data_IF_978452390873
#
_entry.id   IF_978452390873
#
_cell.length_a   1.000
_cell.length_b   1.000
_cell.length_c   1.000
_cell.angle_alpha   90.00
_cell.angle_beta   90.00
_cell.angle_gamma   90.00
#
_symmetry.space_group_name_H-M   'P 1'
#
loop_
_entity.id
_entity.type
_entity.pdbx_description
1 polymer ?
#
# COMPACT_ATOMS: atom_id res chain seq x y z
N UNK A 1 16.40 -7.51 33.05
CA UNK A 1 16.44 -8.97 32.78
C UNK A 1 14.61 -8.99 32.19
N UNK A 2 14.55 -9.53 30.54
CA UNK A 2 13.49 -9.52 30.14
C UNK A 2 13.37 -10.88 29.63
N UNK A 3 11.93 -11.08 30.63
CA UNK A 3 11.45 -12.78 30.71
C UNK A 3 11.37 -13.07 29.04
N UNK A 4 11.45 -14.00 28.59
CA UNK A 4 11.03 -15.04 27.51
C UNK A 4 9.60 -14.80 27.05
N UNK A 5 9.50 -13.86 26.14
CA UNK A 5 8.46 -14.03 25.31
C UNK A 5 8.57 -14.01 23.96
N UNK A 6 8.18 -15.29 23.35
CA UNK A 6 8.28 -15.28 22.12
C UNK A 6 8.71 -14.49 21.02
N UNK A 7 9.25 -14.23 20.08
CA UNK A 7 9.84 -13.05 19.02
C UNK A 7 8.61 -12.35 18.42
N UNK A 8 7.79 -11.68 19.18
CA UNK A 8 6.84 -10.59 18.61
C UNK A 8 7.44 -10.05 17.04
N UNK A 9 6.24 -10.53 16.17
CA UNK A 9 7.01 -9.90 14.96
C UNK A 9 6.47 -8.20 15.04
N UNK A 10 7.46 -7.89 14.36
CA UNK A 10 7.83 -5.88 14.37
C UNK A 10 6.52 -5.13 14.17
N UNK A 11 5.75 -6.23 13.38
CA UNK A 11 4.41 -5.51 13.05
C UNK A 11 3.38 -5.53 13.95
N UNK A 12 3.17 -6.28 15.17
CA UNK A 12 2.26 -6.77 16.14
C UNK A 12 2.92 -5.57 17.44
N UNK A 13 4.28 -5.41 17.19
CA UNK A 13 4.83 -4.28 18.30
C UNK A 13 4.15 -2.92 17.87
N UNK A 14 4.57 -2.67 16.46
CA UNK A 14 3.58 -1.01 15.90
C UNK A 14 2.45 -1.16 15.75
N UNK A 15 1.44 -2.60 15.88
CA UNK A 15 0.04 -2.72 16.01
C UNK A 15 -0.15 -1.91 17.60
N UNK A 16 0.36 -2.52 18.81
CA UNK A 16 0.31 -2.67 19.81
C UNK A 16 0.54 -0.55 20.29
N UNK A 17 1.22 0.11 19.68
CA UNK A 17 1.99 1.03 19.47
C UNK A 17 0.92 1.89 19.49
N UNK A 18 0.29 1.95 18.10
CA UNK A 18 -0.81 2.89 17.31
C UNK A 18 -1.68 2.78 18.22
N UNK A 19 -2.33 1.31 18.39
CA UNK A 19 -3.72 1.45 19.53
C UNK A 19 -3.38 1.95 20.74
N UNK A 20 -2.30 1.45 21.69
CA UNK A 20 -1.87 2.44 23.12
C UNK A 20 -1.91 3.81 23.10
N UNK A 21 -1.53 4.16 21.76
CA UNK A 21 -1.42 6.06 21.27
C UNK A 21 -2.62 6.79 21.03
N UNK A 22 -3.53 5.41 20.62
CA UNK A 22 -5.09 6.04 20.09
C UNK A 22 -5.66 6.17 21.66
N UNK A 23 -5.92 5.13 22.93
CA UNK A 23 -6.06 4.79 23.49
C UNK A 23 -6.00 5.63 24.74
N UNK A 24 -4.64 6.68 24.91
CA UNK A 24 -4.07 7.45 25.77
C UNK A 24 -3.33 6.88 26.56
N UNK A 25 -3.00 5.41 26.56
CA UNK A 25 -2.41 4.26 27.39
C UNK A 25 -0.46 4.59 27.44
N UNK A 26 -0.44 5.64 28.05
CA UNK A 26 1.27 6.19 27.65
C UNK A 26 1.85 4.99 28.10
N UNK A 27 2.33 4.78 29.19
CA UNK A 27 2.73 3.71 30.05
C UNK A 27 2.90 2.46 29.23
N UNK A 28 1.79 2.02 28.55
CA UNK A 28 1.91 0.55 27.78
C UNK A 28 2.49 0.70 26.16
N UNK A 29 2.25 2.05 25.67
CA UNK A 29 2.69 2.41 24.50
C UNK A 29 4.58 2.52 24.67
N UNK A 30 4.93 3.14 25.64
CA UNK A 30 6.72 3.24 26.49
C UNK A 30 7.16 1.76 26.42
N UNK A 31 6.39 1.06 27.13
CA UNK A 31 6.80 -0.34 27.27
C UNK A 31 6.81 -0.81 25.87
N UNK A 32 5.72 -0.71 25.13
CA UNK A 32 6.07 -1.01 23.81
C UNK A 32 7.10 -0.55 22.56
N UNK A 33 7.78 0.72 22.77
CA UNK A 33 8.86 1.28 22.49
C UNK A 33 10.06 0.92 22.31
N UNK A 34 9.99 -0.07 23.97
CA UNK A 34 11.52 -0.64 24.67
C UNK A 34 11.21 -1.51 24.06
N UNK A 35 10.58 -2.06 23.28
CA UNK A 35 11.05 -3.68 22.34
C UNK A 35 11.48 -3.53 21.10
N UNK A 36 11.75 -2.20 20.54
CA UNK A 36 12.37 -2.00 19.29
C UNK A 36 13.52 -1.31 19.43
N UNK A 37 14.38 -1.76 18.32
CA UNK A 37 15.74 -1.57 18.52
C UNK A 37 16.05 0.61 18.15
N UNK A 38 16.61 0.87 18.48
CA UNK A 38 16.90 2.76 18.56
C UNK A 38 17.01 3.20 17.29
N UNK A 39 17.94 2.40 16.13
CA UNK A 39 17.15 2.91 14.73
C UNK A 39 15.19 2.29 14.45
N UNK A 40 15.30 1.52 14.74
CA UNK A 40 13.59 1.33 14.79
C UNK A 40 12.92 2.38 15.34
N UNK A 41 13.25 2.35 16.31
CA UNK A 41 12.56 3.82 17.06
C UNK A 41 12.56 4.92 17.00
N UNK A 42 13.85 5.45 16.18
CA UNK A 42 14.01 6.99 15.55
C UNK A 42 13.19 6.59 14.41
N UNK A 43 12.99 5.69 12.75
CA UNK A 43 12.83 6.06 11.87
C UNK A 43 10.99 5.44 12.14
N UNK A 44 10.60 4.91 13.00
CA UNK A 44 9.08 4.60 13.57
C UNK A 44 8.89 6.28 13.80
N UNK A 45 9.29 6.90 14.73
CA UNK A 45 9.03 8.15 14.66
C UNK A 45 8.64 9.08 13.87
N UNK A 46 9.77 8.87 12.74
CA UNK A 46 9.55 9.98 11.77
C UNK A 46 8.51 9.90 10.98
N UNK A 47 8.19 8.31 10.51
CA UNK A 47 7.19 7.24 10.07
C UNK A 47 6.08 8.02 10.76
N UNK A 48 5.85 8.32 12.23
CA UNK A 48 4.54 8.64 12.73
C UNK A 48 4.31 9.86 13.09
N UNK A 49 5.35 11.02 13.19
CA UNK A 49 5.40 12.41 12.36
C UNK A 49 4.50 13.03 11.39
N UNK A 50 4.47 12.18 10.06
CA UNK A 50 3.97 12.36 8.49
C UNK A 50 2.39 12.57 8.83
N UNK A 51 1.51 13.02 9.05
CA UNK A 51 0.34 12.94 9.53
C UNK A 51 -0.78 11.97 8.50
N UNK A 52 -0.88 12.40 7.23
CA UNK A 52 -0.97 11.80 6.43
C UNK A 52 -0.86 10.34 6.67
N UNK A 53 -0.17 9.78 6.65
CA UNK A 53 0.71 8.18 6.56
C UNK A 53 0.15 7.97 7.79
N UNK A 54 0.16 8.48 9.08
CA UNK A 54 -0.34 7.92 10.15
C UNK A 54 -1.53 7.74 10.26
N UNK A 55 -2.50 8.55 9.69
CA UNK A 55 -3.84 8.67 9.46
C UNK A 55 -4.46 7.31 8.66
N UNK A 56 -3.74 7.15 7.67
CA UNK A 56 -4.13 5.75 6.84
C UNK A 56 -3.65 4.69 7.46
N UNK A 57 -2.38 4.67 8.06
CA UNK A 57 -1.95 3.54 8.67
C UNK A 57 -3.00 3.26 9.70
N UNK A 58 -3.69 4.19 10.30
CA UNK A 58 -4.92 4.04 11.41
C UNK A 58 -5.59 3.83 11.60
N UNK A 59 -6.39 4.16 10.16
CA UNK A 59 -7.34 3.05 9.38
C UNK A 59 -6.93 2.02 9.37
N UNK A 60 -5.77 1.47 8.46
CA UNK A 60 -5.63 0.24 8.27
C UNK A 60 -5.38 -0.70 9.79
N UNK A 61 -5.13 -0.16 10.49
CA UNK A 61 -5.07 -0.96 11.82
C UNK A 61 -6.30 -1.74 12.32
N UNK A 62 -7.62 -0.93 11.96
CA UNK A 62 -8.73 -1.85 12.32
C UNK A 62 -9.27 -3.05 11.76
N UNK A 63 -8.25 -3.65 10.60
CA UNK A 63 -8.53 -5.05 10.46
C UNK A 63 -7.44 -6.06 10.87
N UNK A 64 -7.76 -6.95 11.42
CA UNK A 64 -7.36 -8.12 12.52
C UNK A 64 -6.22 -8.50 12.12
N UNK A 65 -6.00 -8.68 10.75
CA UNK A 65 -5.09 -9.92 9.62
C UNK A 65 -4.10 -9.36 9.28
N UNK A 66 -4.36 -8.18 8.80
CA UNK A 66 -2.88 -7.27 8.63
C UNK A 66 -1.73 -7.47 8.80
N UNK A 67 -0.84 -8.30 7.91
CA UNK A 67 0.96 -8.44 8.39
C UNK A 67 1.89 -7.24 8.51
N UNK A 68 1.64 -6.21 9.55
CA UNK A 68 2.49 -4.95 10.28
C UNK A 68 3.78 -5.77 9.53
N UNK A 69 4.26 -7.59 9.56
CA UNK A 69 5.99 -7.15 9.85
C UNK A 69 6.16 -7.01 8.32
N UNK A 70 6.18 -6.25 7.82
CA UNK A 70 6.63 -5.95 6.64
C UNK A 70 6.87 -4.35 6.67
N UNK A 71 6.06 -3.63 7.71
CA UNK A 71 5.69 -2.11 7.97
C UNK A 71 7.47 -1.63 8.23
N UNK A 72 8.46 -2.55 9.05
CA UNK A 72 9.64 -2.39 9.25
C UNK A 72 10.43 -2.31 7.62
N UNK A 73 9.97 -2.60 6.43
CA UNK A 73 9.97 -2.28 5.24
C UNK A 73 9.91 -0.62 4.86
N UNK A 74 8.83 -0.12 5.03
CA UNK A 74 8.31 1.14 4.80
C UNK A 74 9.31 1.76 5.31
N UNK A 75 9.59 1.38 6.67
CA UNK A 75 10.48 2.27 7.74
C UNK A 75 11.96 2.14 6.99
N UNK A 76 12.59 1.27 6.46
CA UNK A 76 14.13 0.85 6.18
C UNK A 76 14.20 1.78 4.51
N UNK A 77 13.05 1.99 3.63
CA UNK A 77 12.96 2.40 2.72
C UNK A 77 12.91 4.23 2.88
N UNK A 78 12.83 4.14 3.95
CA UNK A 78 12.57 5.73 4.66
C UNK A 78 13.96 6.30 5.26
N UNK A 79 14.92 5.63 5.30
CA UNK A 79 15.95 5.84 6.48
C UNK A 79 17.69 6.82 5.74
N UNK A 80 17.60 6.41 4.48
CA UNK A 80 18.87 7.34 4.04
C UNK A 80 18.61 8.06 2.67
N UNK A 81 18.06 8.16 1.80
CA UNK A 81 18.38 8.50 0.28
C UNK A 81 16.54 8.73 -0.31
N UNK A 82 15.84 9.51 0.06
CA UNK A 82 14.53 9.20 -0.34
C UNK A 82 13.46 10.22 0.65
N UNK A 83 13.77 11.30 0.80
CA UNK A 83 13.20 12.68 0.68
C UNK A 83 12.63 13.25 -0.31
N UNK A 84 12.27 12.57 -1.31
CA UNK A 84 11.25 12.76 -2.55
C UNK A 84 10.25 12.67 -2.30
N UNK A 85 9.24 13.99 -2.50
CA UNK A 85 8.12 14.04 -2.28
C UNK A 85 6.88 12.56 -2.98
N UNK A 86 7.70 12.27 -4.23
CA UNK A 86 7.43 11.27 -4.63
C UNK A 86 6.70 9.61 -4.10
N UNK A 87 7.69 9.26 -3.53
CA UNK A 87 7.46 8.08 -2.58
C UNK A 87 6.69 7.99 -1.68
N UNK A 88 6.29 9.22 -1.10
CA UNK A 88 5.34 9.65 0.10
C UNK A 88 4.00 9.78 -0.87
N UNK A 89 3.45 10.23 -1.63
CA UNK A 89 2.08 10.56 -1.87
C UNK A 89 2.17 9.22 -2.39
N UNK A 90 2.63 8.35 -3.06
CA UNK A 90 2.01 7.26 -4.11
C UNK A 90 1.84 6.03 -2.71
N UNK A 91 2.88 6.10 -1.61
CA UNK A 91 2.21 5.03 -0.56
C UNK A 91 1.44 5.37 0.30
N UNK A 92 0.79 6.91 0.54
CA UNK A 92 -0.80 7.04 0.88
C UNK A 92 -1.56 6.77 0.30
N UNK A 93 -1.56 7.06 -1.81
CA UNK A 93 -2.68 6.57 -2.22
C UNK A 93 -2.94 5.09 -2.08
N UNK A 94 -2.06 4.12 -3.11
CA UNK A 94 -1.95 2.90 -2.40
C UNK A 94 -1.97 2.49 -1.38
N UNK A 95 -2.50 2.94 0.40
CA UNK A 95 -2.90 2.52 1.15
C UNK A 95 -3.85 2.88 1.91
N UNK A 96 -4.40 3.65 0.82
CA UNK A 96 -5.95 4.21 0.75
C UNK A 96 -7.00 3.30 -0.43
N UNK A 97 -6.20 2.89 -1.20
CA UNK A 97 -6.43 1.75 -2.07
C UNK A 97 -7.04 0.54 -1.82
N UNK A 98 -5.57 0.01 -0.48
CA UNK A 98 -6.11 -1.03 -0.07
C UNK A 98 -6.94 -1.33 0.98
N UNK A 99 -6.87 0.18 1.60
CA UNK A 99 -8.23 0.51 2.51
C UNK A 99 -9.87 0.22 1.92
N UNK A 100 -9.75 1.09 0.90
CA UNK A 100 -11.74 1.19 0.21
C UNK A 100 -11.60 -0.27 -0.94
N UNK A 101 -10.68 -1.22 -1.31
CA UNK A 101 -10.96 -2.42 -1.67
C UNK A 101 -11.48 -3.29 -0.73
N UNK A 102 -10.89 -3.41 0.06
CA UNK A 102 -11.12 -4.42 1.50
C UNK A 102 -12.26 -3.44 2.13
N UNK A 103 -13.03 -2.21 1.94
CA UNK A 103 -14.01 -1.73 2.58
C UNK A 103 -15.30 -2.37 1.71
N UNK A 104 -14.84 -1.90 0.24
CA UNK A 104 -15.93 -2.50 -0.65
C UNK A 104 -16.08 -4.20 -0.59
N UNK A 105 -14.80 -4.93 -0.47
CA UNK A 105 -15.05 -6.46 -0.04
C UNK A 105 -16.17 -7.20 1.13
N UNK A 106 -16.06 -6.11 1.45
CA UNK A 106 -16.62 -6.24 3.03
C UNK A 106 -18.32 -5.36 3.53
N UNK A 107 -18.02 -4.54 2.00
CA UNK A 107 -19.90 -3.85 1.80
C UNK A 107 -19.80 -3.03 3.09
N UNK A 108 -18.78 -1.90 3.72
CA UNK A 108 -18.89 -1.31 4.78
C UNK A 108 -19.48 -1.84 6.01
N UNK A 109 -19.52 -3.50 6.41
CA UNK A 109 -20.06 -4.12 7.06
C UNK A 109 -18.45 -4.15 8.51
N UNK A 110 -19.03 -3.87 9.12
CA UNK A 110 -18.14 -4.03 10.54
C UNK A 110 -18.05 -5.12 10.79
N UNK A 111 -19.56 -6.04 11.41
CA UNK A 111 -19.10 -7.57 11.65
C UNK A 111 -18.55 -8.56 10.38
N UNK A 112 -18.88 -7.90 9.01
CA UNK A 112 -18.12 -8.72 8.23
C UNK A 112 -16.55 -8.47 8.15
N UNK A 113 -16.09 -7.05 8.72
CA UNK A 113 -14.97 -6.70 7.93
C UNK A 113 -14.26 -7.65 9.16
N UNK A 114 -14.73 -7.31 10.53
CA UNK A 114 -14.14 -8.44 11.96
C UNK A 114 -14.00 -9.70 11.65
N UNK A 115 -14.90 -10.14 10.72
CA UNK A 115 -14.42 -11.66 9.99
C UNK A 115 -13.24 -12.09 8.81
N UNK A 116 -12.18 -10.41 8.53
CA UNK A 116 -11.37 -10.94 7.70
C UNK A 116 -10.16 -11.50 8.86
N UNK A 117 -9.82 -12.71 8.40
CA UNK A 117 -8.88 -13.33 9.04
C UNK A 117 -7.92 -13.50 8.23
N UNK A 118 -6.58 -14.06 8.38
CA UNK A 118 -5.21 -13.99 7.56
C UNK A 118 -5.68 -14.64 6.65
N UNK A 119 -6.10 -16.25 6.67
CA UNK A 119 -6.37 -17.03 5.95
C UNK A 119 -7.15 -16.33 4.88
N UNK A 120 -8.22 -15.79 4.73
CA UNK A 120 -8.71 -15.02 3.90
C UNK A 120 -7.62 -13.97 2.88
N UNK A 121 -7.72 -13.34 3.46
CA UNK A 121 -6.11 -12.46 3.03
C UNK A 121 -5.60 -12.79 1.95
N UNK A 122 -4.75 -13.55 2.39
CA UNK A 122 -3.97 -14.62 1.53
C UNK A 122 -4.73 -15.28 0.40
N UNK A 123 -5.91 -16.20 0.93
CA UNK A 123 -6.70 -16.69 -0.43
C UNK A 123 -6.77 -15.73 -1.60
N UNK A 124 -7.27 -14.09 -1.05
CA UNK A 124 -8.09 -13.30 -1.97
C UNK A 124 -6.77 -12.54 -2.59
N UNK A 125 -5.52 -11.80 -1.93
CA UNK A 125 -4.71 -11.11 -2.31
C UNK A 125 -4.00 -11.70 -4.04
N UNK A 126 -3.95 -10.51 -4.45
CA UNK A 126 -3.37 -10.86 -6.27
C UNK A 126 -4.39 -11.39 -7.39
N UNK A 127 -5.39 -11.80 -6.54
CA UNK A 127 -6.67 -12.69 -7.06
C UNK A 127 -7.09 -11.25 -7.89
N UNK A 128 -7.72 -11.11 -9.26
CA UNK A 128 -8.56 -10.54 -9.74
C UNK A 128 -9.76 -11.09 -10.69
N UNK A 129 -11.16 -11.12 -9.37
CA UNK A 129 -11.74 -12.00 -10.03
C UNK A 129 -12.65 -11.62 -11.02
N UNK A 130 -12.68 -9.88 -11.61
CA UNK A 130 -13.47 -9.23 -12.38
C UNK A 130 -13.15 -9.45 -13.70
N UNK A 131 -11.79 -9.93 -14.08
CA UNK A 131 -10.92 -10.12 -15.34
C UNK A 131 -10.58 -11.42 -15.48
N UNK A 132 -10.37 -12.13 -14.25
CA UNK A 132 -10.02 -13.39 -14.74
C UNK A 132 -10.71 -14.60 -13.93
N UNK A 133 -11.66 -15.22 -15.21
CA UNK A 133 -12.37 -16.40 -14.56
C UNK A 133 -12.04 -17.57 -14.31
N UNK A 134 -10.22 -17.60 -14.41
CA UNK A 134 -9.96 -19.03 -13.43
C UNK A 134 -9.82 -18.38 -11.94
N UNK A 135 -9.21 -17.05 -11.49
CA UNK A 135 -9.65 -16.91 -10.19
C UNK A 135 -10.98 -16.29 -9.55
N UNK A 136 -12.39 -16.36 -10.58
CA UNK A 136 -13.14 -16.50 -10.27
C UNK A 136 -13.68 -17.77 -9.55
N UNK A 137 -13.25 -19.39 -10.65
CA UNK A 137 -13.42 -20.50 -10.58
C UNK A 137 -12.47 -20.88 -9.20
N UNK A 138 -11.71 -20.02 -8.66
CA UNK A 138 -10.22 -20.70 -7.60
C UNK A 138 -11.85 -19.75 -6.47
N UNK A 139 -12.04 -18.51 -6.24
CA UNK A 139 -12.84 -18.03 -5.31
C UNK A 139 -14.30 -18.50 -4.93
N UNK A 140 -14.87 -18.41 -6.03
CA UNK A 140 -16.26 -19.24 -5.80
C UNK A 140 -16.42 -20.19 -4.82
N UNK A 141 -15.67 -21.60 -4.99
CA UNK A 141 -15.55 -22.75 -3.85
C UNK A 141 -15.38 -22.39 -2.45
N UNK A 142 -14.13 -21.28 -2.63
CA UNK A 142 -13.79 -21.28 -1.08
C UNK A 142 -14.44 -20.30 -0.74
N UNK A 143 -15.55 -19.71 -0.86
CA UNK A 143 -16.96 -18.55 -0.33
C UNK A 143 -17.44 -20.02 0.36
N UNK A 144 -18.22 -20.93 -0.51
CA UNK A 144 -19.14 -21.77 -0.56
C UNK A 144 -18.92 -23.11 0.64
N UNK A 145 -17.45 -23.29 0.51
CA UNK A 145 -16.93 -24.46 1.39
C UNK A 145 -16.27 -23.71 2.99
N UNK A 146 -16.74 -22.52 2.74
CA UNK A 146 -16.09 -21.90 3.96
C UNK A 146 -14.60 -21.58 4.69
N UNK A 147 -13.81 -21.73 3.57
CA UNK A 147 -12.72 -21.27 3.85
C UNK A 147 -12.73 -19.75 4.09
N UNK A 148 -12.99 -18.85 3.27
CA UNK A 148 -13.24 -17.64 3.01
C UNK A 148 -14.29 -17.05 4.16
N UNK A 149 -13.74 -15.97 4.75
CA UNK A 149 -14.29 -15.51 5.78
C UNK A 149 -15.74 -16.40 6.58
N UNK A 150 -14.38 -16.89 7.39
CA UNK A 150 -15.08 -18.25 7.96
C UNK A 150 -16.16 -18.07 9.28
N UNK A 151 -16.08 -16.86 9.44
CA UNK A 151 -16.98 -16.34 11.06
C UNK A 151 -18.54 -16.10 10.20
N UNK A 152 -18.71 -15.93 9.17
CA UNK A 152 -19.81 -15.26 8.16
C UNK A 152 -21.08 -16.63 8.18
N UNK A 153 -21.69 -16.76 8.84
CA UNK A 153 -22.56 -17.78 9.24
C UNK A 153 -23.97 -17.88 7.95
N UNK A 154 -24.22 -16.29 7.95
CA UNK A 154 -25.46 -16.23 7.51
C UNK A 154 -25.21 -16.30 6.09
N UNK A 155 -26.06 -16.98 5.02
CA UNK A 155 -25.83 -17.58 3.77
C UNK A 155 -26.06 -16.31 2.98
N UNK A 156 -27.04 -15.43 3.55
CA UNK A 156 -26.96 -14.18 2.52
C UNK A 156 -26.02 -13.48 2.37
N UNK A 157 -25.40 -12.88 3.59
CA UNK A 157 -24.56 -12.27 3.86
C UNK A 157 -23.07 -12.72 3.05
N UNK A 158 -22.92 -14.33 3.02
CA UNK A 158 -22.08 -15.04 2.35
C UNK A 158 -21.89 -14.90 0.80
N UNK A 159 -22.68 -15.06 0.71
CA UNK A 159 -23.61 -14.37 -1.05
C UNK A 159 -23.05 -13.30 -1.66
N UNK A 160 -23.70 -12.03 -0.56
CA UNK A 160 -23.30 -10.81 -0.98
C UNK A 160 -21.86 -10.38 -1.21
N UNK A 161 -21.30 -10.52 -0.02
CA UNK A 161 -19.78 -10.65 -0.05
C UNK A 161 -19.40 -11.52 -1.12
N UNK A 162 -19.77 -12.72 -1.56
CA UNK A 162 -18.83 -13.53 -2.73
C UNK A 162 -19.47 -12.42 -4.11
N UNK A 163 -20.58 -12.35 -4.18
CA UNK A 163 -20.81 -10.62 -5.38
C UNK A 163 -19.81 -9.76 -4.85
N UNK A 164 -19.77 -8.95 -3.89
CA UNK A 164 -18.66 -7.92 -3.97
C UNK A 164 -17.06 -8.12 -4.69
N UNK A 165 -16.87 -9.66 -3.87
CA UNK A 165 -15.44 -9.99 -4.47
C UNK A 165 -15.36 -10.23 -6.25
N UNK A 166 -16.24 -10.71 -6.29
CA UNK A 166 -16.40 -10.43 -8.13
C UNK A 166 -16.56 -9.79 -8.74
N UNK A 167 -16.53 -8.29 -8.38
CA UNK A 167 -16.54 -6.82 -8.90
C UNK A 167 -15.38 -6.02 -8.22
N UNK A 168 -14.30 -6.74 -7.35
CA UNK A 168 -13.20 -6.48 -7.57
C UNK A 168 -11.96 -6.64 -8.53
N UNK A 169 -11.22 -5.91 -9.23
CA UNK A 169 -10.03 -5.79 -9.95
C UNK A 169 -9.46 -6.77 -8.87
N UNK A 170 -7.94 -6.72 -9.45
CA UNK A 170 -6.92 -7.25 -8.82
C UNK A 170 -6.71 -6.64 -7.24
N UNK A 171 -7.12 -7.57 -6.54
CA UNK A 171 -7.48 -7.72 -4.63
C UNK A 171 -5.94 -6.88 -4.18
N UNK A 172 -5.83 -5.65 -3.62
CA UNK A 172 -4.12 -5.14 -2.81
C UNK A 172 -4.00 -6.41 -1.88
N UNK A 173 -3.14 -5.98 -1.46
CA UNK A 173 -2.54 -6.43 -0.49
C UNK A 173 -1.67 -5.43 0.08
N UNK A 174 -1.11 -5.18 1.56
CA UNK A 174 0.39 -5.36 2.32
C UNK A 174 1.44 -5.47 1.09
N UNK A 175 1.29 -6.42 1.87
CA UNK A 175 2.08 -7.93 0.83
C UNK A 175 2.48 -7.58 -0.50
N UNK A 176 1.59 -7.31 -0.89
CA UNK A 176 1.74 -6.97 -2.51
C UNK A 176 2.48 -5.85 -2.80
N UNK A 177 2.16 -4.71 -2.03
CA UNK A 177 2.48 -2.56 -1.65
C UNK A 177 3.79 -3.35 -1.48
N UNK A 178 4.71 -3.88 -0.35
CA UNK A 178 5.75 -4.10 0.24
C UNK A 178 6.94 -4.49 -0.83
N UNK A 179 6.01 -5.29 -2.00
CA UNK A 179 7.15 -5.87 -2.95
C UNK A 179 7.16 -5.00 -3.96
N UNK A 180 5.43 -4.43 -4.05
CA UNK A 180 5.74 -3.18 -4.94
C UNK A 180 6.65 -1.63 -5.23
N UNK A 181 6.51 -1.59 -3.75
CA UNK A 181 7.87 -0.34 -3.70
C UNK A 181 8.80 -0.71 -3.75
N UNK A 182 9.70 -2.15 -3.69
CA UNK A 182 10.64 -2.15 -4.19
C UNK A 182 11.15 -1.53 -5.45
N UNK A 183 10.11 -1.81 -6.34
CA UNK A 183 10.77 -1.63 -7.87
C UNK A 183 10.26 -0.59 -7.66
N UNK A 184 8.98 0.54 -7.29
CA UNK A 184 9.31 1.90 -7.34
C UNK A 184 10.71 2.49 -6.73
N UNK A 185 10.97 2.03 -5.41
CA UNK A 185 12.39 2.31 -5.15
C UNK A 185 13.28 2.66 -6.60
N UNK A 186 13.49 1.52 -7.54
CA UNK A 186 14.63 1.57 -8.28
C UNK A 186 14.04 2.60 -9.45
N UNK A 187 12.73 2.65 -9.63
CA UNK A 187 11.77 3.61 -10.65
C UNK A 187 12.25 5.11 -10.33
N UNK A 188 11.88 5.47 -8.96
CA UNK A 188 11.89 6.59 -8.43
C UNK A 188 13.42 7.34 -8.66
N UNK A 189 14.55 6.34 -8.12
CA UNK A 189 15.81 7.03 -8.39
C UNK A 189 16.01 7.11 -10.18
N UNK A 190 16.25 6.42 -10.78
CA UNK A 190 15.85 6.57 -12.30
C UNK A 190 15.33 7.71 -12.65
N UNK A 191 13.75 7.80 -12.33
CA UNK A 191 13.18 8.92 -13.03
C UNK A 191 13.96 10.48 -12.17
N UNK A 192 14.77 10.33 -10.53
CA UNK A 192 15.55 11.51 -10.31
C UNK A 192 16.53 11.54 -10.75
N UNK A 193 16.81 10.66 -11.50
CA UNK A 193 18.54 11.07 -12.67
C UNK A 193 18.20 11.65 -13.54
N UNK A 194 16.79 11.44 -14.64
CA UNK A 194 16.58 11.89 -15.80
C UNK A 194 15.74 13.62 -15.18
N UNK A 195 15.15 13.51 -14.33
CA UNK A 195 13.99 14.85 -14.15
C UNK A 195 15.21 15.82 -13.35
N UNK A 196 16.13 15.55 -12.53
CA UNK A 196 16.78 16.18 -11.54
C UNK A 196 15.92 16.51 -9.83
N UNK A 197 15.53 17.20 -9.59
CA UNK A 197 15.18 17.48 -8.49
C UNK A 197 14.47 18.81 -8.94
N UNK A 198 13.11 18.45 -9.27
CA UNK A 198 11.63 18.89 -9.49
C UNK A 198 11.19 19.86 -7.91
N UNK A 199 10.71 20.76 -8.17
CA UNK A 199 10.21 21.84 -7.24
C UNK A 199 8.52 20.95 -7.07
N UNK A 200 8.15 20.37 -6.10
CA UNK A 200 6.21 19.39 -6.06
C UNK A 200 6.98 17.65 -6.36
N UNK A 201 5.73 17.01 -6.75
CA UNK A 201 5.98 15.80 -7.07
C UNK A 201 5.67 15.34 -8.35
N UNK A 202 6.79 14.16 -8.99
CA UNK A 202 6.48 13.81 -10.42
C UNK A 202 5.58 13.61 -10.66
N UNK A 203 4.21 13.45 -10.25
CA UNK A 203 3.09 13.70 -10.68
C UNK A 203 2.93 15.09 -10.98
N UNK A 204 2.87 16.34 -10.09
CA UNK A 204 2.68 17.43 -10.61
C UNK A 204 3.40 17.92 -11.67
N UNK A 205 4.93 17.92 -11.29
CA UNK A 205 5.75 18.04 -12.49
C UNK A 205 5.57 17.31 -14.26
N UNK A 206 5.51 15.44 -13.95
CA UNK A 206 4.63 14.89 -15.39
C UNK A 206 3.33 15.35 -15.44
N UNK A 207 2.52 15.98 -14.90
CA UNK A 207 0.80 16.72 -15.16
C UNK A 207 1.55 17.74 -16.22
N UNK A 208 2.61 19.19 -15.45
CA UNK A 208 2.93 19.89 -15.92
C UNK A 208 3.77 19.77 -16.97
N UNK A 209 3.91 19.09 -17.51
CA UNK A 209 4.52 18.63 -18.78
C UNK A 209 3.75 17.98 -20.03
N UNK A 210 3.15 17.36 -19.48
CA UNK A 210 1.87 17.08 -20.40
C UNK A 210 1.13 17.94 -20.85
N UNK A 211 1.01 18.86 -20.01
CA UNK A 211 -0.39 19.79 -20.07
C UNK A 211 0.17 20.88 -20.37
N UNK A 212 1.95 21.43 -20.71
CA UNK A 212 2.23 22.56 -21.04
C UNK A 212 1.93 22.19 -22.71
N UNK A 213 2.33 20.53 -23.12
CA UNK A 213 1.95 20.81 -24.66
C UNK A 213 0.76 20.28 -25.57
N UNK A 214 -0.03 21.35 -24.44
CA UNK A 214 -1.46 22.18 -25.58
C UNK A 214 -1.23 22.70 -25.91
N UNK A 215 -0.47 22.66 -26.97
CA UNK A 215 -0.41 23.77 -28.38
C UNK A 215 1.10 24.41 -28.38
N UNK A 216 2.43 23.82 -28.99
CA UNK A 216 2.86 24.24 -30.26
C UNK A 216 4.14 23.30 -30.39
N UNK A 217 3.71 22.51 -31.58
CA UNK A 217 5.16 22.13 -32.34
C UNK A 217 6.00 21.11 -31.12
N UNK A 218 5.52 20.34 -30.84
CA UNK A 218 6.81 19.49 -29.86
C UNK A 218 7.81 18.81 -30.53
N UNK A 219 8.65 19.34 -30.08
CA UNK A 219 10.57 19.06 -30.18
C UNK A 219 10.34 17.94 -29.27
N UNK A 220 10.51 16.49 -29.66
CA UNK A 220 10.94 15.43 -28.83
C UNK A 220 12.40 15.17 -28.44
N UNK A 221 12.90 15.49 -27.85
CA UNK A 221 14.32 14.89 -27.47
C UNK A 221 14.29 13.51 -26.96
N UNK A 222 14.69 12.68 -27.72
CA UNK A 222 15.17 11.07 -27.72
C UNK A 222 16.64 10.65 -27.84
N UNK A 223 16.74 10.54 -26.20
CA UNK A 223 18.38 9.67 -26.35
C UNK A 223 18.32 8.50 -27.36
N UNK A 224 19.24 8.40 -27.93
CA UNK A 224 19.52 7.44 -28.81
C UNK A 224 21.00 6.12 -28.06
N UNK A 225 21.97 6.95 -27.48
CA UNK A 225 22.94 6.20 -26.54
C UNK A 225 23.62 7.20 -26.32
N UNK A 226 24.41 7.21 -24.56
CA UNK A 226 26.20 7.65 -24.26
C UNK A 226 25.73 9.49 -24.46
N UNK A 227 24.44 9.82 -23.56
CA UNK A 227 24.43 11.11 -23.63
C UNK A 227 24.23 12.25 -25.32
N UNK A 228 24.12 11.40 -26.55
CA UNK A 228 23.16 11.68 -27.40
C UNK A 228 21.71 12.41 -27.25
N UNK A 229 21.24 12.81 -28.03
CA UNK A 229 19.87 13.31 -28.04
C UNK A 229 19.49 13.88 -29.06
N UNK A 230 18.62 13.52 -29.87
CA UNK A 230 18.02 13.59 -31.34
C UNK A 230 16.50 14.22 -31.10
N UNK A 231 16.17 15.10 -32.16
CA UNK A 231 14.86 15.94 -32.19
C UNK A 231 14.26 15.53 -32.88
N UNK A 232 13.38 14.89 -32.53
CA UNK A 232 11.73 14.63 -33.18
C UNK A 232 10.64 15.09 -33.49
N UNK A 233 10.36 16.08 -34.18
CA UNK A 233 8.86 16.98 -34.50
C UNK A 233 7.72 15.80 -35.02
N UNK A 234 6.69 15.59 -33.86
CA UNK A 234 5.83 14.75 -34.38
C UNK A 234 4.57 15.64 -34.56
N UNK A 235 4.03 15.13 -35.79
CA UNK A 235 2.49 15.76 -36.62
C UNK A 235 1.82 15.47 -36.09
N UNK A 236 0.74 16.26 -35.70
CA UNK A 236 -0.76 15.95 -34.57
C UNK A 236 -1.88 14.89 -35.53
N UNK A 237 -1.04 14.45 -36.66
CA UNK A 237 -1.97 13.77 -37.40
C UNK A 237 -1.89 12.06 -37.98
N UNK A 238 -0.82 12.04 -37.45
CA UNK A 238 -0.68 10.23 -37.40
C UNK A 238 -1.08 9.69 -36.01
N UNK A 239 -2.28 9.96 -35.78
CA UNK A 239 -2.94 8.99 -34.64
C UNK A 239 -4.67 8.95 -34.96
#
# INVERSE_FOLDING_TARGET
KCVNSKCKSDGETFRKICLHSRSGQWDWEQDMWCHLSAGKRKDLRQLLANGALRKVLDDLLHWPSMRLGTLHRLIMMRCDKIQSPFSLYGAVQYLQHIWNVWTRICMDRANVAAGTDRKTVAMLQLQAPCASIADQKYTEPQMDSKPLFPTITDISDRKAVRESIQQIGQIPSLFRFFEDLKYLEYCAKAFSSIIGSPQGTIHEYMSHLYTRDRCTYGHLLVELQGSKFREYTGNATDG
#
